data_IF_404671590736
#
_entry.id   IF_404671590736
#
_cell.length_a   1.000
_cell.length_b   1.000
_cell.length_c   1.000
_cell.angle_alpha   90.00
_cell.angle_beta   90.00
_cell.angle_gamma   90.00
#
_symmetry.space_group_name_H-M   'P 1'
#
loop_
_entity.id
_entity.type
_entity.pdbx_description
1 polymer ?
#
# COMPACT_ATOMS: atom_id res chain seq x y z
N UNK A 1 -31.64 33.77 -13.75
CA UNK A 1 -32.49 33.19 -12.45
C UNK A 1 -31.72 32.37 -12.08
N UNK A 2 -32.17 32.67 -10.63
CA UNK A 2 -31.16 32.25 -9.30
C UNK A 2 -31.96 31.11 -8.46
N UNK A 3 -30.80 30.02 -8.82
CA UNK A 3 -31.02 28.65 -8.79
C UNK A 3 -31.40 28.48 -7.30
N UNK A 4 -32.49 27.58 -7.45
CA UNK A 4 -32.82 27.24 -6.02
C UNK A 4 -32.07 26.23 -4.88
N UNK A 5 -30.96 26.86 -4.10
CA UNK A 5 -30.88 26.30 -2.44
C UNK A 5 -31.80 25.59 -2.24
N UNK A 6 -32.44 24.70 -1.85
CA UNK A 6 -33.20 24.56 -0.52
C UNK A 6 -32.70 24.66 0.60
N UNK A 7 -33.18 25.17 1.05
CA UNK A 7 -33.01 25.45 2.71
C UNK A 7 -32.46 24.48 3.63
N UNK A 8 -31.32 24.87 4.71
CA UNK A 8 -31.18 23.77 5.29
C UNK A 8 -31.36 23.86 6.47
N UNK A 9 -32.30 22.59 6.39
CA UNK A 9 -33.13 22.17 7.43
C UNK A 9 -31.55 21.48 8.15
N UNK A 10 -31.12 22.27 9.23
CA UNK A 10 -30.06 22.19 10.10
C UNK A 10 -30.32 20.36 11.08
N UNK A 11 -30.08 19.09 10.10
CA UNK A 11 -30.09 17.88 10.74
C UNK A 11 -30.38 17.69 12.29
N UNK A 12 -31.20 16.69 12.35
CA UNK A 12 -30.98 16.17 14.04
C UNK A 12 -29.93 15.26 14.38
N UNK A 13 -28.92 15.75 14.16
CA UNK A 13 -27.26 15.29 14.43
C UNK A 13 -26.82 16.21 15.41
N UNK A 14 -26.71 15.75 16.78
CA UNK A 14 -26.64 16.60 17.59
C UNK A 14 -24.88 17.14 17.34
N UNK A 15 -24.48 17.83 18.06
CA UNK A 15 -22.87 18.71 17.97
C UNK A 15 -21.70 17.64 18.28
N UNK A 16 -21.03 17.99 17.55
CA UNK A 16 -19.71 17.15 17.25
C UNK A 16 -18.57 17.77 17.79
N UNK A 17 -18.02 17.05 18.90
CA UNK A 17 -16.53 17.27 19.47
C UNK A 17 -15.19 16.30 18.58
N UNK A 18 -14.49 16.88 17.96
CA UNK A 18 -13.57 16.37 16.90
C UNK A 18 -12.19 16.87 17.51
N UNK A 19 -11.44 15.28 18.18
CA UNK A 19 -10.82 15.73 19.09
C UNK A 19 -9.30 15.00 18.36
N UNK A 20 -8.12 15.55 17.98
CA UNK A 20 -6.70 14.92 17.63
C UNK A 20 -5.87 15.89 17.16
N UNK A 21 -4.44 15.50 16.40
CA UNK A 21 -3.89 16.05 15.98
C UNK A 21 -4.33 17.50 14.41
N UNK A 22 -5.27 18.38 15.23
CA UNK A 22 -5.86 19.04 14.07
C UNK A 22 -4.91 19.98 13.12
N UNK A 23 -3.78 20.18 13.80
CA UNK A 23 -2.92 21.03 12.90
C UNK A 23 -2.46 20.62 11.95
N UNK A 24 -1.88 18.77 11.77
CA UNK A 24 -1.34 19.08 10.63
C UNK A 24 -2.15 18.95 9.36
N UNK A 25 -1.33 19.27 8.67
CA UNK A 25 -2.09 20.41 7.28
C UNK A 25 -3.18 19.25 6.80
N UNK A 26 -2.64 17.93 6.38
CA UNK A 26 -3.35 16.88 5.78
C UNK A 26 -4.96 16.99 6.57
N UNK A 27 -5.12 17.02 8.10
CA UNK A 27 -5.91 16.45 8.80
C UNK A 27 -7.16 18.15 8.49
N UNK A 28 -6.69 19.39 9.05
CA UNK A 28 -7.08 20.20 8.59
C UNK A 28 -7.75 20.56 7.50
N UNK A 29 -7.22 20.22 6.52
CA UNK A 29 -7.80 20.39 5.17
C UNK A 29 -8.35 19.60 4.61
N UNK A 30 -8.63 18.52 4.83
CA UNK A 30 -9.53 16.84 4.36
C UNK A 30 -10.83 16.57 5.84
N UNK A 31 -10.43 16.69 6.76
CA UNK A 31 -11.46 16.59 8.19
C UNK A 31 -11.87 17.92 8.34
N UNK A 32 -11.24 19.04 8.87
CA UNK A 32 -11.66 19.74 10.01
C UNK A 32 -12.18 21.11 9.14
N UNK A 33 -11.82 21.10 8.09
CA UNK A 33 -12.70 22.49 7.01
C UNK A 33 -13.51 21.43 6.53
N UNK A 34 -13.97 20.85 5.75
CA UNK A 34 -15.28 19.84 5.70
C UNK A 34 -16.13 19.78 6.47
N UNK A 35 -15.77 19.29 7.66
CA UNK A 35 -17.09 18.99 8.88
C UNK A 35 -17.08 20.96 9.64
N UNK A 36 -15.96 21.11 9.78
CA UNK A 36 -17.19 23.27 9.58
C UNK A 36 -17.65 23.67 9.16
N UNK A 37 -17.66 23.27 7.72
CA UNK A 37 -18.53 23.70 6.81
C UNK A 37 -20.14 22.46 6.92
N UNK A 38 -20.17 21.33 7.17
CA UNK A 38 -20.93 20.69 6.93
C UNK A 38 -21.78 20.56 8.32
N UNK A 39 -21.21 20.76 9.30
CA UNK A 39 -22.35 20.30 10.83
C UNK A 39 -21.61 21.54 11.89
N UNK A 40 -22.49 21.34 13.17
CA UNK A 40 -22.16 21.85 13.78
C UNK A 40 -21.15 21.13 14.76
N UNK A 41 -19.49 21.20 14.86
CA UNK A 41 -18.49 21.06 15.54
C UNK A 41 -17.75 21.73 16.58
N UNK A 42 -17.56 21.34 17.29
CA UNK A 42 -16.14 22.09 17.98
C UNK A 42 -14.93 20.69 17.38
N UNK A 43 -13.86 21.82 17.65
CA UNK A 43 -12.20 21.31 17.55
C UNK A 43 -11.64 21.58 18.54
N UNK A 44 -10.85 20.58 19.11
CA UNK A 44 -9.73 20.26 19.66
C UNK A 44 -8.68 20.23 19.30
N UNK A 45 -7.27 20.70 18.88
CA UNK A 45 -6.35 20.26 18.79
C UNK A 45 -5.38 20.11 19.80
N UNK A 46 -4.45 18.67 19.97
CA UNK A 46 -4.42 18.00 21.29
C UNK A 46 -2.98 18.55 20.99
N UNK A 47 -2.26 18.86 19.89
CA UNK A 47 -0.86 18.89 19.86
C UNK A 47 -0.48 20.10 20.63
N UNK A 48 -1.13 21.75 20.72
CA UNK A 48 -0.47 22.20 22.09
C UNK A 48 -0.84 21.81 23.03
N UNK A 49 -1.91 20.85 23.54
CA UNK A 49 -1.94 20.66 24.62
C UNK A 49 -0.96 19.80 25.07
N UNK A 50 -0.69 19.19 24.65
CA UNK A 50 0.45 17.95 24.77
C UNK A 50 1.70 18.55 24.92
N UNK A 51 1.94 19.62 24.76
CA UNK A 51 2.87 20.19 24.77
C UNK A 51 2.91 21.04 26.03
N UNK A 52 2.03 21.53 26.49
CA UNK A 52 2.08 22.75 27.47
C UNK A 52 1.33 21.63 28.62
N UNK A 53 0.63 20.78 29.04
CA UNK A 53 -0.07 19.93 30.02
C UNK A 53 0.54 18.38 29.86
N UNK A 54 0.09 18.04 30.98
CA UNK A 54 0.23 16.50 31.19
C UNK A 54 -0.92 15.91 30.47
N UNK A 55 -0.83 14.39 30.58
CA UNK A 55 -2.21 13.81 29.84
C UNK A 55 -3.34 14.16 31.02
N UNK A 56 -3.40 13.98 32.03
CA UNK A 56 -4.30 14.07 33.09
C UNK A 56 -5.28 15.35 33.26
N UNK A 57 -3.99 16.60 32.89
CA UNK A 57 -4.34 17.89 32.78
C UNK A 57 -5.27 17.93 31.42
N UNK A 58 -4.95 17.55 30.66
CA UNK A 58 -5.36 17.37 29.10
C UNK A 58 -6.74 16.60 28.94
N UNK A 59 -7.07 15.87 29.62
CA UNK A 59 -8.20 14.84 29.54
C UNK A 59 -9.27 15.99 30.54
N UNK A 60 -9.08 16.54 31.49
CA UNK A 60 -9.81 17.29 32.95
C UNK A 60 -10.22 18.58 31.79
N UNK A 61 -9.49 19.31 30.97
CA UNK A 61 -9.97 20.19 29.65
C UNK A 61 -10.51 19.63 29.02
N UNK A 62 -10.84 18.57 28.48
CA UNK A 62 -11.84 17.75 27.36
C UNK A 62 -13.19 17.47 28.27
N UNK A 63 -12.82 17.08 29.50
CA UNK A 63 -14.09 16.64 30.23
C UNK A 63 -14.87 17.93 30.29
N UNK A 64 -14.46 19.25 31.07
CA UNK A 64 -15.12 20.43 31.14
C UNK A 64 -16.11 20.72 29.73
N UNK A 65 -15.05 20.35 29.12
CA UNK A 65 -15.34 20.78 27.43
C UNK A 65 -17.10 20.03 27.03
N UNK A 66 -16.83 18.60 27.49
CA UNK A 66 -17.80 18.21 27.20
C UNK A 66 -19.11 18.29 28.16
N UNK A 67 -18.59 18.73 29.35
CA UNK A 67 -20.19 19.02 29.95
C UNK A 67 -20.60 20.14 30.05
N UNK A 68 -19.58 21.04 29.40
CA UNK A 68 -20.17 22.48 29.05
C UNK A 68 -20.83 22.69 27.48
N UNK A 69 -20.59 21.69 26.53
CA UNK A 69 -20.61 21.73 25.45
C UNK A 69 -21.71 21.15 24.79
N UNK A 70 -23.06 20.56 25.44
CA UNK A 70 -24.06 19.96 24.84
C UNK A 70 -23.42 18.94 23.41
N UNK A 71 -22.51 18.24 23.34
CA UNK A 71 -22.01 17.64 22.09
C UNK A 71 -23.04 16.34 22.41
N UNK A 72 -23.33 15.81 21.02
CA UNK A 72 -23.38 14.60 21.12
C UNK A 72 -22.73 13.25 20.74
N UNK A 73 -21.76 13.78 20.42
CA UNK A 73 -21.18 12.59 19.51
C UNK A 73 -19.11 12.97 19.60
N UNK A 74 -18.10 12.38 20.16
CA UNK A 74 -16.77 12.48 20.27
C UNK A 74 -15.80 11.91 19.17
N UNK A 75 -16.11 12.61 17.81
CA UNK A 75 -15.23 12.21 16.82
C UNK A 75 -13.61 11.97 17.30
N UNK A 76 -13.01 11.27 17.63
CA UNK A 76 -11.76 10.86 18.04
C UNK A 76 -10.61 10.31 16.48
N UNK A 77 -10.01 11.64 16.22
CA UNK A 77 -9.33 11.40 15.05
C UNK A 77 -8.01 10.62 15.70
N UNK A 78 -7.54 9.40 15.43
CA UNK A 78 -6.91 9.11 16.79
C UNK A 78 -5.54 8.70 16.14
N UNK A 79 -5.08 9.34 14.72
CA UNK A 79 -3.42 9.63 14.14
C UNK A 79 -2.98 10.22 14.86
N UNK A 80 -1.47 9.15 15.51
CA UNK A 80 -0.55 9.86 15.57
C UNK A 80 -0.87 10.04 17.44
N UNK A 81 -2.14 10.06 18.20
CA UNK A 81 -2.63 9.84 19.69
C UNK A 81 -3.33 8.84 20.22
N UNK A 82 -3.44 7.70 19.46
CA UNK A 82 -3.93 6.64 19.29
C UNK A 82 -3.75 6.48 20.89
N UNK A 83 -2.56 6.23 21.14
CA UNK A 83 -1.95 5.85 22.71
C UNK A 83 -2.64 7.01 24.14
N UNK A 84 -2.67 8.05 23.32
CA UNK A 84 -2.34 8.97 24.72
C UNK A 84 -3.19 9.13 25.41
N UNK A 85 -4.74 8.83 24.90
CA UNK A 85 -5.60 8.73 26.08
C UNK A 85 -5.81 7.97 27.18
N UNK A 86 -6.08 7.77 28.04
CA UNK A 86 -6.69 6.80 28.68
C UNK A 86 -7.94 5.47 28.30
N UNK A 87 -8.60 4.75 28.90
CA UNK A 87 -9.45 3.93 28.75
C UNK A 87 -10.65 4.75 29.29
N UNK A 88 -10.56 5.35 30.81
CA UNK A 88 -10.88 5.86 31.84
C UNK A 88 -12.09 7.54 30.92
N UNK A 89 -11.03 8.23 29.88
CA UNK A 89 -11.74 9.18 29.16
C UNK A 89 -12.51 8.37 28.41
N UNK A 90 -12.32 7.72 28.01
CA UNK A 90 -13.85 7.22 27.24
C UNK A 90 -15.01 6.72 27.53
N UNK A 91 -14.54 6.04 28.88
CA UNK A 91 -15.69 5.21 29.57
C UNK A 91 -16.37 6.54 30.26
N UNK A 92 -15.63 7.86 30.28
CA UNK A 92 -16.20 9.02 30.83
C UNK A 92 -17.13 9.82 29.75
N UNK A 93 -16.69 9.60 28.97
CA UNK A 93 -17.18 10.18 27.25
C UNK A 93 -18.64 9.71 27.32
N UNK A 94 -18.74 8.40 26.89
CA UNK A 94 -19.96 7.54 27.01
C UNK A 94 -20.59 7.72 28.15
N UNK A 95 -20.30 7.91 29.71
CA UNK A 95 -20.95 7.87 30.72
C UNK A 95 -21.60 9.67 30.50
N UNK A 96 -20.76 10.45 29.78
CA UNK A 96 -21.32 11.85 29.34
C UNK A 96 -22.68 11.54 28.40
N UNK A 97 -22.97 10.43 27.66
CA UNK A 97 -24.35 10.39 26.82
C UNK A 97 -23.46 10.67 25.37
N UNK A 98 -22.19 10.65 24.98
CA UNK A 98 -21.51 10.90 23.48
C UNK A 98 -21.81 9.70 23.28
N UNK A 99 -22.03 9.20 21.87
CA UNK A 99 -21.25 8.70 20.91
C UNK A 99 -19.89 8.48 20.53
N UNK A 100 -18.73 7.69 20.73
CA UNK A 100 -17.59 7.90 20.57
C UNK A 100 -16.91 7.03 18.89
N UNK A 101 -16.83 7.68 18.18
CA UNK A 101 -16.54 7.75 16.87
C UNK A 101 -14.67 7.62 16.54
N UNK A 102 -14.43 6.67 15.21
CA UNK A 102 -12.97 6.72 15.21
C UNK A 102 -13.32 6.54 13.71
N UNK A 103 -11.88 7.25 13.19
CA UNK A 103 -12.10 7.18 11.83
C UNK A 103 -10.40 6.41 11.61
N UNK A 104 -9.74 5.27 11.11
CA UNK A 104 -9.02 4.98 11.05
C UNK A 104 -8.41 5.14 9.73
N UNK A 105 -7.54 6.04 9.61
CA UNK A 105 -6.99 6.45 8.39
C UNK A 105 -6.06 5.13 7.69
N UNK A 106 -5.02 4.61 8.51
CA UNK A 106 -4.04 4.54 8.09
C UNK A 106 -4.25 2.99 8.88
N UNK A 107 -5.01 1.69 8.36
CA UNK A 107 -5.50 0.77 8.71
C UNK A 107 -5.47 -0.78 8.13
N UNK A 108 -4.37 -0.76 6.92
CA UNK A 108 -3.61 -1.51 6.17
C UNK A 108 -2.33 -1.03 6.13
N UNK A 109 -1.12 -1.69 5.87
CA UNK A 109 -0.82 -2.62 6.03
C UNK A 109 -1.00 -3.39 7.94
N UNK A 110 -0.87 -4.87 7.71
CA UNK A 110 -0.97 -5.54 9.19
C UNK A 110 -0.33 -4.61 10.46
N UNK A 111 0.46 -4.00 10.11
CA UNK A 111 1.32 -3.50 11.22
C UNK A 111 0.33 -2.20 11.46
N UNK A 112 0.09 -1.04 10.50
CA UNK A 112 -1.24 -0.19 11.18
C UNK A 112 -3.12 -0.72 11.60
N UNK A 113 -3.11 -1.84 10.94
CA UNK A 113 -4.33 -2.66 11.63
C UNK A 113 -4.21 -3.17 12.87
N UNK A 114 -3.03 -3.23 13.34
CA UNK A 114 -2.87 -3.94 14.73
C UNK A 114 -2.85 -2.85 15.66
N UNK A 115 -1.74 -1.90 15.04
CA UNK A 115 -1.88 -0.66 15.91
C UNK A 115 -2.34 -0.12 16.71
N UNK A 116 -3.62 0.05 15.36
CA UNK A 116 -5.41 0.37 15.58
C UNK A 116 -6.36 -0.52 16.45
N UNK A 117 -6.27 -1.92 16.57
CA UNK A 117 -6.85 -2.73 16.59
C UNK A 117 -6.70 -2.55 18.04
N UNK A 118 -5.45 -2.69 18.97
CA UNK A 118 -5.19 -2.51 20.58
C UNK A 118 -6.35 -1.34 20.96
N UNK A 119 -6.44 -0.47 20.09
CA UNK A 119 -7.21 0.20 20.83
C UNK A 119 -9.17 0.64 20.40
N UNK A 120 -9.33 -0.16 19.54
CA UNK A 120 -10.67 -0.66 19.32
C UNK A 120 -12.15 -0.27 20.22
N UNK A 121 -11.64 -1.04 21.31
CA UNK A 121 -12.57 -0.68 22.62
C UNK A 121 -12.72 0.20 23.16
N UNK A 122 -12.47 1.36 22.76
CA UNK A 122 -12.58 2.47 23.43
C UNK A 122 -13.42 3.42 22.29
N UNK A 123 -14.04 2.91 21.17
CA UNK A 123 -15.09 3.75 20.09
C UNK A 123 -16.13 2.78 19.94
N UNK A 124 -17.43 3.08 19.80
CA UNK A 124 -18.81 2.75 20.05
C UNK A 124 -18.83 2.98 18.63
N UNK A 125 -18.23 3.33 17.59
CA UNK A 125 -18.58 3.41 15.93
C UNK A 125 -17.26 3.22 15.90
N UNK A 126 -16.52 2.55 14.46
CA UNK A 126 -15.08 2.48 13.98
C UNK A 126 -15.88 2.60 12.28
N UNK A 127 -14.73 3.57 11.57
CA UNK A 127 -15.11 3.51 10.34
C UNK A 127 -13.41 2.93 9.63
N UNK A 128 -13.64 2.75 8.46
CA UNK A 128 -12.19 1.98 7.73
C UNK A 128 -12.75 2.55 6.11
N UNK A 129 -11.04 3.17 5.50
CA UNK A 129 -11.18 3.12 3.97
C UNK A 129 -10.80 1.25 3.51
N UNK A 130 -10.07 0.45 4.59
CA UNK A 130 -9.65 -0.32 4.12
C UNK A 130 -11.02 -1.73 4.29
N UNK A 131 -11.27 -2.30 3.31
CA UNK A 131 -12.29 -3.21 3.09
C UNK A 131 -11.68 -4.79 4.35
N UNK A 132 -10.59 -4.85 4.25
CA UNK A 132 -9.84 -6.05 4.60
C UNK A 132 -9.66 -5.50 5.88
N UNK A 133 -9.83 -4.66 6.61
CA UNK A 133 -9.35 -3.90 7.81
C UNK A 133 -11.07 -4.11 8.87
N UNK A 134 -11.77 -3.77 7.93
CA UNK A 134 -13.17 -3.71 8.38
C UNK A 134 -14.25 -5.29 8.39
N UNK A 135 -13.76 -6.00 7.50
CA UNK A 135 -13.78 -7.48 7.34
C UNK A 135 -13.15 -8.30 8.85
N UNK A 136 -12.06 -8.00 8.75
CA UNK A 136 -11.49 -8.71 10.06
C UNK A 136 -11.78 -8.00 10.95
N UNK A 137 -12.33 -6.74 11.56
CA UNK A 137 -12.68 -6.89 12.60
C UNK A 137 -14.36 -7.25 12.79
N UNK A 138 -14.78 -7.41 11.80
CA UNK A 138 -16.36 -7.82 11.91
C UNK A 138 -16.57 -9.33 12.51
N UNK A 139 -15.17 -9.71 11.56
CA UNK A 139 -14.62 -11.50 12.24
C UNK A 139 -14.52 -11.69 13.47
N UNK A 140 -13.83 -10.50 14.63
CA UNK A 140 -12.97 -10.02 15.61
C UNK A 140 -14.40 -10.23 16.69
N UNK A 141 -15.26 -9.09 16.05
CA UNK A 141 -16.76 -9.14 16.26
C UNK A 141 -17.50 -10.13 16.90
N UNK A 142 -17.77 -10.75 15.84
CA UNK A 142 -18.45 -12.40 15.75
C UNK A 142 -17.75 -13.37 16.71
N UNK A 143 -16.52 -13.17 17.23
CA UNK A 143 -15.33 -13.93 18.13
C UNK A 143 -15.64 -13.26 19.34
N UNK A 144 -16.35 -11.74 19.42
CA UNK A 144 -16.70 -11.34 21.00
C UNK A 144 -15.36 -10.50 21.27
N UNK A 145 -14.21 -10.21 19.78
CA UNK A 145 -13.02 -9.88 20.09
C UNK A 145 -13.52 -8.10 20.12
N UNK A 146 -14.28 -7.80 19.30
CA UNK A 146 -14.70 -6.21 19.07
C UNK A 146 -15.96 -6.19 19.23
N UNK A 147 -16.23 -4.66 20.38
CA UNK A 147 -17.61 -4.28 20.16
C UNK A 147 -17.88 -3.27 19.92
N UNK A 148 -16.83 -2.71 18.79
CA UNK A 148 -17.84 -1.29 18.42
C UNK A 148 -18.43 -1.84 16.79
N UNK A 149 -19.45 -0.96 16.52
CA UNK A 149 -19.97 -1.03 14.88
C UNK A 149 -18.80 -0.78 14.33
N UNK A 150 -18.61 -1.69 12.97
CA UNK A 150 -17.81 -1.35 12.30
C UNK A 150 -18.39 -1.24 10.92
N UNK A 151 -17.83 -0.32 10.20
CA UNK A 151 -18.52 0.00 8.87
C UNK A 151 -17.52 0.36 7.74
N UNK A 152 -17.51 -0.30 6.35
CA UNK A 152 -16.83 0.51 5.22
C UNK A 152 -16.77 1.79 4.97
N UNK A 153 -16.05 2.76 4.98
CA UNK A 153 -16.29 4.20 4.57
C UNK A 153 -15.09 4.32 3.75
N UNK A 154 -15.27 4.50 2.36
CA UNK A 154 -14.20 4.48 1.54
C UNK A 154 -13.36 6.32 1.87
N UNK A 155 -12.15 5.96 1.21
CA UNK A 155 -12.03 7.72 0.80
C UNK A 155 -12.66 8.63 0.47
N UNK A 156 -12.75 9.72 0.65
CA UNK A 156 -13.04 10.86 -0.01
C UNK A 156 -12.19 11.89 -0.50
N UNK A 157 -12.65 13.24 -1.25
CA UNK A 157 -11.71 13.97 -1.50
C UNK A 157 -12.42 15.42 -1.11
N UNK A 158 -11.44 16.27 -0.83
CA UNK A 158 -11.71 17.53 -0.13
C UNK A 158 -12.23 18.35 -1.87
N UNK A 159 -13.95 18.48 -2.28
CA UNK A 159 -14.22 19.32 -3.49
C UNK A 159 -13.81 20.45 -3.55
N UNK A 160 -13.40 21.81 -2.79
CA UNK A 160 -12.96 22.81 -2.70
C UNK A 160 -10.98 23.00 -2.84
N UNK A 161 -10.76 22.00 -2.78
CA UNK A 161 -8.99 21.82 -3.08
C UNK A 161 -8.91 21.31 -4.28
N UNK A 162 -9.64 20.24 -4.56
CA UNK A 162 -9.29 19.43 -5.79
C UNK A 162 -10.64 19.71 -6.41
N UNK A 163 -11.03 19.77 -7.60
CA UNK A 163 -11.96 20.01 -8.15
C UNK A 163 -11.65 20.26 -9.97
N UNK A 164 -12.48 19.72 -10.45
CA UNK A 164 -11.87 19.83 -12.47
C UNK A 164 -11.43 21.34 -12.56
N UNK A 165 -10.81 21.47 -13.74
CA UNK A 165 -9.71 22.48 -14.38
C UNK A 165 -11.01 23.51 -14.60
N UNK A 166 -11.30 24.56 -14.54
CA UNK A 166 -11.72 25.86 -14.80
C UNK A 166 -11.00 26.69 -15.02
N UNK A 167 -11.58 27.44 -16.50
CA UNK A 167 -10.89 29.02 -16.45
C UNK A 167 -9.18 28.91 -16.95
N UNK A 168 -8.66 29.50 -16.11
CA UNK A 168 -7.49 29.44 -16.69
C UNK A 168 -6.29 28.01 -16.67
N UNK A 169 -6.79 27.48 -15.41
CA UNK A 169 -5.87 26.22 -15.62
C UNK A 169 -6.27 24.97 -16.55
N UNK A 170 -7.59 25.57 -17.08
CA UNK A 170 -8.20 24.61 -18.56
C UNK A 170 -7.12 25.04 -19.56
N UNK A 171 -7.46 26.32 -19.48
CA UNK A 171 -6.98 26.88 -20.47
C UNK A 171 -5.34 26.47 -20.74
N UNK A 172 -4.19 26.12 -19.51
CA UNK A 172 -2.57 26.13 -19.59
C UNK A 172 -2.77 24.71 -20.39
N UNK A 173 -2.99 24.35 -20.97
CA UNK A 173 -2.42 23.05 -21.47
C UNK A 173 -2.27 22.09 -21.20
N UNK A 174 -1.71 20.55 -21.45
CA UNK A 174 -0.86 19.47 -21.24
C UNK A 174 0.18 19.63 -21.17
N UNK A 175 0.84 19.73 -19.72
CA UNK A 175 2.48 20.02 -19.97
C UNK A 175 2.88 18.89 -19.35
N UNK A 176 2.82 18.10 -18.71
CA UNK A 176 3.12 16.74 -18.53
C UNK A 176 2.45 15.48 -19.40
N UNK A 177 3.32 14.25 -19.86
CA UNK A 177 2.54 13.53 -20.41
C UNK A 177 2.12 12.17 -19.29
N UNK A 178 3.29 12.00 -18.18
CA UNK A 178 2.92 11.43 -17.00
C UNK A 178 3.59 11.77 -15.42
N UNK A 179 2.65 11.72 -15.02
CA UNK A 179 3.16 12.70 -13.17
C UNK A 179 3.15 11.16 -11.93
N UNK A 180 3.56 11.31 -11.70
CA UNK A 180 3.07 10.60 -10.22
C UNK A 180 3.88 11.91 -8.90
N UNK A 181 2.95 12.24 -8.25
CA UNK A 181 2.98 12.54 -6.68
C UNK A 181 2.58 12.11 -5.52
N UNK A 182 4.04 11.74 -4.90
CA UNK A 182 3.67 11.27 -3.65
C UNK A 182 5.55 11.16 -2.73
N UNK A 183 5.55 10.63 -1.70
CA UNK A 183 7.02 10.81 -1.12
C UNK A 183 7.67 9.27 -1.50
N UNK A 184 9.18 9.53 -1.94
CA UNK A 184 9.85 8.54 -1.99
C UNK A 184 9.93 8.27 -0.47
N UNK A 185 9.52 6.60 0.04
CA UNK A 185 9.50 6.49 1.72
C UNK A 185 10.89 6.02 2.03
N UNK A 186 12.05 6.18 1.61
CA UNK A 186 13.60 5.80 1.50
C UNK A 186 13.50 6.91 3.06
N UNK A 187 14.22 5.65 4.37
CA UNK A 187 14.85 6.28 5.68
C UNK A 187 15.96 7.64 5.24
N UNK A 188 15.68 8.61 5.82
CA UNK A 188 15.94 9.78 5.78
C UNK A 188 17.92 9.49 6.27
N UNK A 189 18.14 8.64 7.16
CA UNK A 189 19.44 8.23 7.45
C UNK A 189 20.25 6.88 6.93
N UNK A 190 19.10 6.41 6.24
CA UNK A 190 19.59 5.15 5.23
C UNK A 190 18.67 4.97 4.68
N UNK A 191 19.15 5.62 3.58
CA UNK A 191 18.34 5.42 1.60
C UNK A 191 18.39 4.32 0.83
N UNK A 192 18.98 3.21 1.63
CA UNK A 192 18.23 1.49 1.35
C UNK A 192 17.82 1.38 1.99
N UNK A 193 17.00 1.33 2.94
CA UNK A 193 16.10 0.81 3.94
C UNK A 193 14.81 1.64 3.70
N UNK A 194 13.94 0.78 3.25
CA UNK A 194 12.58 1.33 2.65
C UNK A 194 11.30 1.21 3.97
N UNK A 195 10.61 2.07 3.99
CA UNK A 195 9.43 1.92 5.03
C UNK A 195 7.83 1.57 4.74
N UNK A 196 7.14 0.98 4.90
CA UNK A 196 5.53 0.92 4.61
C UNK A 196 5.54 0.59 3.30
N UNK A 197 5.33 0.83 1.73
CA UNK A 197 5.02 0.58 0.45
C UNK A 197 6.27 1.25 0.16
N UNK A 198 7.61 1.73 0.69
CA UNK A 198 8.42 2.56 -0.39
C UNK A 198 8.83 1.31 -1.60
N UNK A 199 9.53 0.48 -0.94
CA UNK A 199 10.25 -0.30 -2.24
C UNK A 199 9.65 -0.81 -3.40
N UNK A 200 8.48 -1.42 -3.25
CA UNK A 200 7.38 -1.96 -4.47
C UNK A 200 7.13 -0.80 -4.61
N UNK A 201 6.67 0.66 -4.63
CA UNK A 201 6.45 1.81 -5.31
C UNK A 201 7.25 2.09 -6.18
N UNK A 202 8.55 2.00 -5.21
CA UNK A 202 9.79 2.28 -6.12
C UNK A 202 9.92 1.52 -7.61
N UNK A 203 10.38 0.43 -7.09
CA UNK A 203 10.28 -0.86 -8.36
C UNK A 203 9.29 -0.60 -9.09
N UNK A 204 8.36 -0.30 -9.15
CA UNK A 204 6.95 -0.17 -10.55
C UNK A 204 6.89 1.15 -11.09
N UNK A 205 7.75 2.58 -10.05
CA UNK A 205 8.29 3.65 -11.01
C UNK A 205 9.54 3.31 -12.03
N UNK A 206 10.48 2.63 -11.62
CA UNK A 206 11.48 2.32 -12.03
C UNK A 206 11.14 1.62 -13.61
N UNK A 207 10.47 0.90 -13.66
CA UNK A 207 10.10 0.17 -14.41
C UNK A 207 9.16 1.03 -15.64
N UNK A 208 7.85 1.96 -14.84
CA UNK A 208 7.78 3.09 -15.35
C UNK A 208 8.80 3.94 -16.20
N UNK A 209 9.61 4.62 -15.46
CA UNK A 209 10.53 5.71 -15.89
C UNK A 209 11.18 4.73 -17.23
N UNK A 210 11.21 3.34 -17.57
CA UNK A 210 12.12 3.10 -18.15
C UNK A 210 11.22 2.51 -19.61
N UNK A 211 9.78 2.35 -19.14
CA UNK A 211 9.03 2.82 -20.63
C UNK A 211 8.82 3.71 -21.07
N UNK A 212 8.67 4.65 -20.08
CA UNK A 212 8.60 6.08 -20.61
C UNK A 212 9.98 6.56 -21.44
N UNK A 213 10.91 6.15 -21.28
CA UNK A 213 12.11 6.35 -22.47
C UNK A 213 12.33 5.55 -23.56
N UNK A 214 11.78 4.41 -23.55
CA UNK A 214 11.92 4.15 -24.74
C UNK A 214 10.85 4.77 -25.84
N UNK A 215 9.33 4.68 -25.04
CA UNK A 215 8.62 5.19 -26.36
C UNK A 215 9.21 7.25 -26.20
N UNK A 216 9.76 7.89 -25.51
CA UNK A 216 10.03 9.27 -25.50
C UNK A 216 8.80 9.73 -24.88
N UNK A 217 8.16 9.49 -23.67
CA UNK A 217 7.20 10.38 -23.17
C UNK A 217 7.88 10.77 -21.86
N UNK A 218 7.75 12.12 -21.76
CA UNK A 218 8.39 12.54 -20.25
C UNK A 218 7.61 12.18 -19.28
N UNK A 219 8.59 11.62 -18.24
CA UNK A 219 7.67 11.34 -17.07
C UNK A 219 8.29 12.20 -15.56
N UNK A 220 7.37 12.43 -14.97
CA UNK A 220 7.49 14.05 -13.61
C UNK A 220 7.32 13.55 -12.68
N UNK A 221 8.20 13.25 -11.76
CA UNK A 221 8.15 13.21 -10.46
C UNK A 221 8.28 14.07 -9.36
N UNK A 222 7.35 14.65 -8.27
CA UNK A 222 6.67 14.94 -7.37
C UNK A 222 6.74 15.11 -5.74
N UNK A 223 7.47 15.61 -5.07
CA UNK A 223 7.38 14.86 -3.42
C UNK A 223 8.73 14.17 -2.98
N UNK A 224 8.79 14.20 -1.71
CA UNK A 224 9.50 14.35 -0.74
C UNK A 224 10.71 13.05 -1.20
N UNK A 225 12.05 13.07 -0.98
CA UNK A 225 12.93 12.74 -1.42
C UNK A 225 13.15 12.01 -2.65
N UNK A 226 12.72 12.26 -3.76
CA UNK A 226 12.54 11.63 -5.18
C UNK A 226 14.25 11.95 -5.99
N UNK A 227 14.75 13.50 -4.92
CA UNK A 227 15.78 14.29 -4.97
C UNK A 227 17.10 13.62 -5.40
N UNK A 228 16.88 12.76 -4.05
CA UNK A 228 18.49 11.68 -3.65
C UNK A 228 18.57 10.20 -4.32
N UNK A 229 17.07 9.95 -5.09
CA UNK A 229 16.49 8.59 -5.74
C UNK A 229 18.30 7.75 -6.45
N UNK A 230 18.72 7.23 -6.54
CA UNK A 230 19.69 6.90 -7.19
C UNK A 230 19.52 7.50 -8.88
N UNK A 231 18.40 6.72 -9.32
CA UNK A 231 18.26 6.32 -10.50
C UNK A 231 16.85 7.75 -11.39
N UNK A 232 15.82 8.23 -10.35
CA UNK A 232 14.73 8.51 -10.72
C UNK A 232 14.91 10.04 -10.37
N UNK A 233 15.76 10.95 -9.51
CA UNK A 233 16.37 12.10 -9.17
C UNK A 233 16.42 12.82 -10.07
N UNK A 234 16.82 12.62 -11.64
CA UNK A 234 16.79 13.23 -12.62
C UNK A 234 14.85 12.81 -13.47
N UNK A 235 14.42 12.45 -12.67
CA UNK A 235 12.54 13.06 -13.23
C UNK A 235 11.71 14.11 -11.88
N UNK A 236 13.03 13.98 -10.63
CA UNK A 236 12.35 15.04 -9.79
C UNK A 236 12.09 16.43 -10.51
N UNK A 237 10.80 16.75 -10.07
CA UNK A 237 10.19 18.05 -10.45
C UNK A 237 9.74 19.20 -9.33
N UNK A 238 10.29 18.71 -8.21
CA UNK A 238 10.21 19.39 -7.24
C UNK A 238 8.80 19.06 -5.89
N UNK A 239 9.14 19.93 -4.59
CA UNK A 239 7.79 19.66 -3.98
C UNK A 239 6.71 20.51 -3.99
N UNK A 240 5.42 20.08 -4.72
CA UNK A 240 4.68 21.22 -5.03
C UNK A 240 3.82 21.52 -3.74
N UNK A 241 3.22 22.82 -3.65
CA UNK A 241 2.09 22.91 -2.31
C UNK A 241 0.93 22.90 -2.90
N UNK A 242 0.14 22.75 -2.23
CA UNK A 242 -1.40 22.04 -2.04
C UNK A 242 -1.96 22.41 -3.81
N UNK A 243 -2.38 23.98 -3.91
CA UNK A 243 -2.55 24.52 -5.03
C UNK A 243 -1.60 24.16 -6.36
N UNK A 244 -0.58 24.55 -6.35
CA UNK A 244 0.21 23.86 -7.09
C UNK A 244 -0.12 22.73 -7.62
N UNK A 245 -0.04 21.10 -6.84
CA UNK A 245 -0.48 20.06 -6.98
C UNK A 245 -1.74 19.44 -8.06
N UNK A 246 -2.87 20.57 -7.53
CA UNK A 246 -4.20 20.68 -8.31
C UNK A 246 -3.79 21.21 -10.20
N UNK A 247 -3.25 22.18 -9.86
CA UNK A 247 -2.49 22.69 -11.22
C UNK A 247 -1.76 21.60 -12.16
N UNK A 248 -0.93 21.16 -11.27
CA UNK A 248 -0.04 19.80 -12.20
C UNK A 248 -0.47 18.98 -12.45
N UNK A 249 -2.09 18.61 -11.75
CA UNK A 249 -3.16 17.30 -12.00
C UNK A 249 -3.71 17.73 -13.22
N UNK A 250 -4.21 19.25 -13.41
CA UNK A 250 -4.50 19.85 -14.61
C UNK A 250 -4.04 20.22 -16.13
N UNK A 251 -2.04 19.81 -15.19
CA UNK A 251 -1.52 19.98 -16.63
C UNK A 251 -0.72 18.32 -17.51
N UNK A 252 -0.79 17.77 -16.25
CA UNK A 252 -1.21 15.95 -16.51
C UNK A 252 -1.76 15.17 -17.41
N UNK A 253 -1.23 14.79 -18.58
CA UNK A 253 -2.14 14.13 -19.24
C UNK A 253 -2.51 12.61 -18.73
N UNK A 254 -1.70 11.71 -18.19
CA UNK A 254 -1.84 10.65 -17.26
C UNK A 254 -0.98 11.32 -15.63
N UNK A 255 -2.40 10.91 -14.65
CA UNK A 255 -1.38 10.95 -13.58
C UNK A 255 -1.57 8.98 -12.52
N UNK A 256 -0.24 8.72 -12.31
CA UNK A 256 0.00 7.56 -12.13
C UNK A 256 -0.38 7.56 -10.34
N UNK A 257 -1.31 6.79 -10.00
CA UNK A 257 -1.64 6.59 -8.89
C UNK A 257 -1.75 4.89 -8.03
N UNK A 258 -0.22 4.67 -7.43
CA UNK A 258 -0.47 3.25 -6.98
C UNK A 258 -0.47 3.17 -5.53
N UNK A 259 -1.53 2.19 -5.19
CA UNK A 259 -1.76 1.82 -4.12
C UNK A 259 -1.22 1.06 -3.77
N UNK A 260 -0.25 0.46 -3.21
CA UNK A 260 0.45 -0.54 -2.27
C UNK A 260 0.12 -0.84 -1.01
N UNK A 261 -0.23 -2.16 -0.66
CA UNK A 261 -0.09 -2.25 0.98
C UNK A 261 1.73 -2.31 1.13
N UNK A 262 1.81 -2.73 2.57
CA UNK A 262 3.32 -3.00 3.32
C UNK A 262 4.52 -3.82 1.62
N UNK A 263 5.53 -3.24 2.12
CA UNK A 263 6.43 -4.06 0.91
C UNK A 263 6.46 -5.44 0.92
N UNK A 264 6.42 -6.41 -0.40
CA UNK A 264 6.77 -7.46 -0.31
C UNK A 264 5.32 -8.41 0.02
N UNK A 265 3.92 -7.41 0.24
CA UNK A 265 2.94 -8.24 0.83
C UNK A 265 2.31 -8.05 -0.48
N UNK A 266 2.62 -7.38 -1.77
CA UNK A 266 2.19 -7.66 -2.98
C UNK A 266 0.12 -7.26 -3.10
N UNK A 267 -0.26 -6.98 -1.97
CA UNK A 267 -2.12 -6.45 -2.14
C UNK A 267 -2.29 -5.13 -2.25
N UNK A 268 -2.84 -4.46 -3.20
CA UNK A 268 -3.76 -3.54 -3.19
C UNK A 268 -4.16 -2.77 -2.69
N UNK A 269 -3.74 -1.36 -2.10
CA UNK A 269 -4.77 -0.92 -1.34
C UNK A 269 -5.24 0.41 -2.02
N UNK A 270 -6.51 1.02 -1.04
CA UNK A 270 -6.74 2.79 -1.43
C UNK A 270 -6.58 3.80 -0.65
N UNK A 271 -5.79 4.55 -1.28
CA UNK A 271 -4.80 5.87 -0.68
C UNK A 271 -6.22 6.90 -1.49
N UNK A 272 -5.45 8.23 -0.10
CA UNK A 272 -6.88 9.18 -0.63
C UNK A 272 -6.65 9.40 -1.85
N UNK A 273 -4.99 9.82 -2.76
CA UNK A 273 -4.49 10.52 -3.58
C UNK A 273 -5.29 9.73 -4.67
N UNK A 274 -6.02 8.82 -4.93
CA UNK A 274 -6.86 8.01 -5.58
C UNK A 274 -7.82 8.77 -6.06
N UNK A 275 -8.74 8.97 -5.11
CA UNK A 275 -9.92 10.15 -4.92
C UNK A 275 -9.49 11.62 -5.49
N UNK A 276 -8.05 12.05 -4.82
CA UNK A 276 -8.02 13.82 -5.26
C UNK A 276 -7.66 13.72 -6.66
N UNK A 277 -7.17 12.92 -7.85
CA UNK A 277 -6.76 13.14 -8.42
C UNK A 277 -8.25 12.65 -9.55
N UNK A 278 -8.55 11.85 -9.12
CA UNK A 278 -9.98 11.44 -9.50
C UNK A 278 -11.31 13.29 -9.39
N UNK A 279 -11.06 13.54 -8.26
CA UNK A 279 -11.81 15.08 -7.95
C UNK A 279 -10.80 16.15 -8.74
N UNK A 280 -10.14 16.32 -9.74
CA UNK A 280 -9.26 17.00 -10.22
C UNK A 280 -9.66 17.01 -11.74
N UNK A 281 -10.44 15.54 -12.24
CA UNK A 281 -11.04 15.17 -13.42
C UNK A 281 -10.02 14.97 -14.18
N UNK A 282 -9.02 14.45 -13.84
CA UNK A 282 -7.34 13.70 -14.40
C UNK A 282 -6.93 12.26 -14.78
N UNK A 283 -6.94 11.88 -16.10
CA UNK A 283 -6.82 10.48 -16.31
C UNK A 283 -6.14 9.95 -15.52
N UNK A 284 -5.82 8.82 -14.67
CA UNK A 284 -5.94 8.55 -13.56
C UNK A 284 -4.92 7.15 -13.94
N UNK A 285 -3.66 6.22 -13.70
CA UNK A 285 -3.48 5.10 -14.27
C UNK A 285 -3.34 4.66 -12.58
N UNK A 286 -4.05 3.39 -12.03
CA UNK A 286 -3.95 2.46 -11.27
C UNK A 286 -3.52 1.09 -11.26
N UNK A 287 -2.40 0.78 -10.29
CA UNK A 287 -2.38 -0.73 -9.81
C UNK A 287 -3.99 -1.21 -9.90
N UNK A 288 -3.65 -2.31 -10.41
CA UNK A 288 -5.03 -3.42 -10.15
C UNK A 288 -5.52 -3.46 -8.78
N UNK A 289 -6.52 -2.96 -8.17
CA UNK A 289 -7.48 -2.67 -7.04
C UNK A 289 -8.65 -2.98 -7.14
N UNK A 290 -9.20 -4.47 -6.69
CA UNK A 290 -10.78 -4.61 -6.44
C UNK A 290 -11.84 -3.59 -5.79
N UNK A 291 -11.03 -2.47 -5.04
CA UNK A 291 -11.49 -1.73 -4.48
C UNK A 291 -12.15 -0.39 -5.22
N UNK A 292 -11.28 -0.08 -5.95
CA UNK A 292 -11.31 0.65 -7.44
C UNK A 292 -12.02 0.50 -8.35
N UNK A 293 -12.53 -0.72 -8.59
CA UNK A 293 -13.69 -1.31 -9.69
C UNK A 293 -14.58 -1.05 -9.52
N UNK A 294 -15.35 -0.39 -8.40
CA UNK A 294 -16.56 -0.62 -7.95
C UNK A 294 -17.17 0.84 -8.58
N UNK A 295 -17.62 1.22 -10.03
CA UNK A 295 -18.03 2.28 -10.50
C UNK A 295 -18.86 3.16 -9.58
N UNK A 296 -17.68 4.57 -9.47
CA UNK A 296 -19.07 5.74 -8.71
C UNK A 296 -20.28 5.80 -8.62
N UNK A 297 -21.62 6.05 -8.46
CA UNK A 297 -22.64 5.89 -8.83
C UNK A 297 -22.96 7.18 -9.60
N UNK A 298 -22.08 8.54 -9.46
CA UNK A 298 -21.87 9.30 -10.56
C UNK A 298 -21.47 8.83 -12.08
N UNK A 299 -20.95 7.98 -11.82
CA UNK A 299 -20.49 7.27 -13.24
C UNK A 299 -21.72 6.18 -13.86
N UNK A 300 -22.76 5.99 -13.12
CA UNK A 300 -23.77 4.89 -13.30
C UNK A 300 -25.24 5.99 -14.37
N UNK A 301 -25.55 5.44 -14.91
CA UNK A 301 -26.47 6.32 -15.86
C UNK A 301 -27.50 5.12 -15.54
N UNK A 302 -28.82 5.19 -14.56
CA UNK A 302 -30.14 4.39 -14.75
C UNK A 302 -31.05 4.70 -14.96
N UNK A 303 -32.21 4.09 -15.78
CA UNK A 303 -33.79 4.28 -15.83
C UNK A 303 -34.09 4.64 -14.29
N UNK A 304 -34.97 5.64 -13.69
CA UNK A 304 -35.12 6.52 -13.07
C UNK A 304 -35.92 5.64 -12.11
N UNK A 305 -36.78 4.55 -12.66
CA UNK A 305 -37.68 3.86 -11.79
C UNK A 305 -36.55 2.69 -10.77
N UNK A 306 -35.24 1.95 -11.33
CA UNK A 306 -34.79 1.92 -10.86
C UNK A 306 -33.61 2.43 -9.87
N UNK A 307 -33.41 4.01 -9.83
CA UNK A 307 -32.76 4.57 -8.89
C UNK A 307 -32.55 4.24 -7.07
N UNK A 308 -33.83 3.97 -6.45
CA UNK A 308 -34.11 3.49 -5.36
C UNK A 308 -33.38 1.83 -5.10
N UNK A 309 -33.35 0.86 -6.15
CA UNK A 309 -32.53 -0.12 -5.87
C UNK A 309 -31.10 0.20 -6.56
N UNK A 310 -30.64 0.91 -7.31
CA UNK A 310 -29.14 1.36 -7.76
C UNK A 310 -28.38 1.78 -6.26
N UNK A 311 -29.61 2.71 -5.49
CA UNK A 311 -28.78 3.34 -4.07
C UNK A 311 -28.72 2.16 -2.65
N UNK A 312 -29.62 1.71 -3.11
CA UNK A 312 -29.18 0.55 -2.00
C UNK A 312 -28.25 -0.61 -2.25
N UNK A 313 -27.98 -0.99 -3.31
CA UNK A 313 -27.46 -2.28 -4.08
C UNK A 313 -25.94 -1.28 -3.36
N UNK A 314 -25.54 -0.54 -4.16
CA UNK A 314 -23.98 0.42 -3.95
C UNK A 314 -24.10 0.97 -2.26
N UNK A 315 -25.01 0.93 -1.80
CA UNK A 315 -24.72 1.54 -0.52
C UNK A 315 -24.68 0.49 0.27
N UNK A 316 -25.41 -0.60 -0.04
CA UNK A 316 -24.80 -2.36 1.04
C UNK A 316 -23.45 -2.84 0.17
N UNK A 317 -22.98 -2.36 -1.02
CA UNK A 317 -21.84 -3.04 -1.39
C UNK A 317 -22.61 -3.98 -2.18
N UNK A 318 -23.12 -4.62 -2.46
CA UNK A 318 -23.99 -5.72 -3.31
C UNK A 318 -23.71 -5.23 -4.97
N UNK A 319 -22.38 -5.51 -5.04
CA UNK A 319 -22.17 -5.39 -6.49
C UNK A 319 -22.85 -6.03 -7.90
N UNK A 320 -23.21 -7.74 -7.45
CA UNK A 320 -23.91 -8.63 -7.81
C UNK A 320 -25.17 -7.76 -8.46
N UNK A 321 -26.47 -7.66 -7.34
CA UNK A 321 -27.18 -6.73 -7.78
C UNK A 321 -27.64 -5.32 -8.57
N UNK A 322 -26.36 -4.79 -8.02
CA UNK A 322 -25.86 -3.30 -8.90
C UNK A 322 -25.77 -3.69 -10.45
N UNK A 323 -24.96 -4.96 -10.73
CA UNK A 323 -24.66 -5.72 -11.97
C UNK A 323 -26.19 -5.82 -12.83
N UNK A 324 -26.80 -6.49 -12.09
CA UNK A 324 -28.12 -6.78 -12.28
C UNK A 324 -29.24 -6.22 -12.61
N UNK A 325 -28.74 -4.75 -12.12
CA UNK A 325 -29.97 -3.12 -13.01
C UNK A 325 -29.44 -3.10 -14.11
N UNK A 326 -28.56 -3.67 -14.44
CA UNK A 326 -28.03 -3.54 -16.58
C UNK A 326 -27.82 -1.77 -16.15
N UNK A 327 -26.94 -0.84 -15.29
CA UNK A 327 -26.52 0.59 -15.24
C UNK A 327 -25.86 0.67 -16.06
N UNK A 328 -25.96 1.62 -17.32
CA UNK A 328 -25.23 2.24 -18.64
C UNK A 328 -24.34 2.95 -18.04
N UNK A 329 -23.38 2.60 -18.16
CA UNK A 329 -21.98 3.11 -17.61
C UNK A 329 -21.84 4.68 -18.27
N UNK A 330 -21.93 5.74 -18.15
CA UNK A 330 -21.77 6.81 -18.38
C UNK A 330 -19.95 7.30 -19.39
N UNK A 331 -19.83 6.54 -19.08
CA UNK A 331 -18.65 6.76 -19.56
C UNK A 331 -17.64 7.85 -18.99
N UNK A 332 -18.45 8.78 -17.91
CA UNK A 332 -17.58 9.37 -16.94
C UNK A 332 -17.10 8.97 -16.03
N UNK A 333 -16.57 7.82 -16.59
CA UNK A 333 -14.91 7.51 -15.26
C UNK A 333 -13.61 8.02 -16.39
N UNK A 334 -12.87 8.34 -15.39
CA UNK A 334 -11.23 8.06 -15.26
C UNK A 334 -10.85 6.96 -15.71
N UNK A 335 -11.15 6.43 -17.10
CA UNK A 335 -10.87 5.34 -18.09
C UNK A 335 -9.74 4.29 -16.84
N UNK A 336 -11.01 3.42 -17.20
CA UNK A 336 -10.69 2.08 -16.80
C UNK A 336 -9.61 1.37 -17.96
N UNK A 337 -8.22 1.59 -18.16
CA UNK A 337 -7.80 0.96 -18.98
C UNK A 337 -6.85 -0.35 -18.44
N UNK A 338 -7.41 -1.23 -18.21
CA UNK A 338 -6.82 -2.46 -17.72
C UNK A 338 -5.42 -2.49 -19.01
N UNK A 339 -4.65 -2.20 -18.82
CA UNK A 339 -2.94 -2.52 -18.80
C UNK A 339 -2.80 -3.93 -18.87
N UNK A 340 -3.58 -5.32 -19.64
CA UNK A 340 -3.20 -6.68 -19.65
C UNK A 340 -1.41 -6.37 -20.22
N UNK A 341 -0.31 -6.36 -19.31
CA UNK A 341 0.69 -6.47 -19.75
C UNK A 341 1.53 -7.20 -20.49
N UNK A 342 0.50 -7.49 -21.96
CA UNK A 342 1.38 -8.54 -22.59
C UNK A 342 2.10 -7.87 -23.52
N UNK A 343 3.15 -7.95 -23.13
CA UNK A 343 4.51 -7.55 -24.27
C UNK A 343 5.52 -6.08 -23.28
N UNK A 344 6.51 -6.37 -23.15
CA UNK A 344 7.73 -5.72 -22.60
C UNK A 344 7.76 -5.28 -21.20
N UNK A 345 8.13 -6.43 -20.27
CA UNK A 345 8.30 -6.26 -19.02
C UNK A 345 10.14 -6.49 -18.64
N UNK A 346 10.67 -6.29 -18.73
CA UNK A 346 11.77 -5.88 -18.29
C UNK A 346 12.54 -5.67 -17.52
N UNK A 347 11.68 -5.51 -16.71
CA UNK A 347 11.42 -5.45 -15.14
C UNK A 347 10.91 -6.08 -14.36
N UNK A 348 10.36 -6.93 -15.10
CA UNK A 348 9.76 -8.67 -14.49
C UNK A 348 10.55 -9.67 -14.59
N UNK A 349 11.63 -9.36 -15.50
CA UNK A 349 12.60 -10.20 -16.23
C UNK A 349 13.91 -10.79 -14.95
N UNK A 350 13.93 -10.74 -13.70
CA UNK A 350 14.55 -11.28 -12.59
C UNK A 350 13.88 -12.55 -12.06
N UNK A 351 14.03 -13.85 -12.57
CA UNK A 351 12.94 -15.01 -12.44
C UNK A 351 13.07 -15.40 -11.13
N UNK A 352 11.41 -15.51 -11.16
CA UNK A 352 11.24 -15.44 -9.08
C UNK A 352 11.93 -16.18 -8.03
N UNK A 353 12.51 -16.98 -8.94
CA UNK A 353 13.84 -17.63 -8.00
C UNK A 353 14.96 -16.98 -7.57
N UNK A 354 15.45 -16.07 -8.16
CA UNK A 354 16.43 -15.10 -8.12
C UNK A 354 16.65 -14.16 -6.60
N UNK A 355 15.04 -13.74 -5.91
CA UNK A 355 15.27 -13.39 -4.74
C UNK A 355 15.09 -14.33 -3.50
N UNK A 356 14.59 -15.64 -3.81
CA UNK A 356 14.89 -16.65 -2.78
C UNK A 356 16.54 -16.67 -2.60
N UNK A 357 17.02 -17.07 -3.56
CA UNK A 357 18.19 -16.93 -4.04
C UNK A 357 19.26 -16.33 -2.83
N UNK A 358 18.90 -14.54 -3.38
CA UNK A 358 19.64 -13.59 -2.49
C UNK A 358 19.67 -13.87 -1.50
N UNK A 359 18.22 -13.96 -0.73
CA UNK A 359 18.01 -14.32 0.77
C UNK A 359 18.82 -15.34 1.46
N UNK A 360 19.21 -16.71 0.53
CA UNK A 360 19.52 -18.15 1.06
C UNK A 360 21.57 -17.73 1.05
N UNK A 361 21.96 -17.02 -0.16
CA UNK A 361 23.08 -16.25 -0.20
C UNK A 361 23.49 -15.57 1.33
N UNK A 362 22.60 -14.60 1.52
CA UNK A 362 22.62 -13.84 2.93
C UNK A 362 22.50 -14.76 4.11
N UNK A 363 21.98 -15.82 4.31
CA UNK A 363 21.93 -16.78 5.66
C UNK A 363 23.28 -17.33 5.33
N UNK A 364 24.04 -17.84 4.12
CA UNK A 364 24.92 -18.80 3.93
C UNK A 364 26.09 -17.58 4.82
N UNK A 365 25.68 -16.52 4.10
CA UNK A 365 27.25 -15.48 4.36
C UNK A 365 27.10 -15.10 6.21
N UNK A 366 26.16 -15.55 6.75
CA UNK A 366 26.19 -15.33 8.11
C UNK A 366 26.75 -16.62 8.49
N UNK A 367 26.22 -17.53 8.63
CA UNK A 367 26.51 -19.00 9.37
C UNK A 367 28.04 -19.65 8.82
N UNK A 368 28.44 -18.97 7.65
CA UNK A 368 29.25 -19.71 7.00
C UNK A 368 29.46 -21.15 6.40
N UNK A 369 28.07 -21.34 6.50
CA UNK A 369 27.52 -23.13 5.77
C UNK A 369 28.48 -22.86 4.21
N UNK A 370 29.01 -24.42 3.78
CA UNK A 370 28.76 -24.59 2.56
C UNK A 370 28.39 -24.69 1.59
N UNK A 371 28.58 -24.32 -0.07
CA UNK A 371 26.95 -24.45 -0.76
C UNK A 371 27.83 -25.07 -1.97
N UNK A 372 27.24 -25.84 -2.61
CA UNK A 372 27.11 -26.70 -3.43
C UNK A 372 26.20 -26.21 -4.45
N UNK A 373 26.56 -25.91 -6.12
CA UNK A 373 25.44 -26.08 -6.56
C UNK A 373 25.45 -27.20 -7.92
N UNK A 374 24.13 -27.80 -7.95
CA UNK A 374 24.28 -29.07 -9.05
C UNK A 374 23.05 -28.08 -9.69
N UNK A 375 24.32 -28.64 -11.16
CA UNK A 375 23.59 -28.06 -12.42
C UNK A 375 24.23 -27.18 -13.14
N UNK A 376 25.36 -27.18 -14.11
CA UNK A 376 26.31 -25.89 -14.28
C UNK A 376 26.05 -25.64 -15.72
N UNK A 377 25.03 -25.70 -16.36
CA UNK A 377 24.75 -25.44 -17.32
C UNK A 377 22.85 -25.06 -17.45
N UNK A 378 22.72 -24.33 -18.64
CA UNK A 378 20.82 -23.70 -19.23
C UNK A 378 20.88 -22.39 -18.34
N UNK A 379 19.41 -21.70 -18.87
CA UNK A 379 18.51 -20.54 -18.37
C UNK A 379 18.95 -20.03 -17.20
N UNK A 380 18.97 -20.89 -16.41
CA UNK A 380 18.70 -20.57 -14.90
C UNK A 380 20.26 -20.32 -14.54
N UNK A 381 21.35 -21.44 -14.65
CA UNK A 381 22.69 -20.86 -14.29
C UNK A 381 22.98 -19.81 -14.59
N UNK A 382 22.94 -19.47 -16.03
CA UNK A 382 23.32 -18.18 -16.99
C UNK A 382 22.92 -16.80 -15.64
N UNK A 383 21.72 -16.96 -15.17
CA UNK A 383 20.65 -15.90 -14.82
C UNK A 383 21.62 -16.08 -12.86
N UNK A 384 21.59 -16.66 -12.58
CA UNK A 384 22.19 -17.02 -11.35
C UNK A 384 23.95 -16.71 -11.05
N UNK A 385 23.97 -16.64 -12.04
CA UNK A 385 26.09 -16.65 -12.43
C UNK A 385 26.28 -15.04 -11.85
N UNK A 386 25.46 -14.33 -11.89
CA UNK A 386 26.10 -12.73 -11.85
C UNK A 386 25.67 -12.40 -9.86
N UNK A 387 24.21 -13.32 -9.40
CA UNK A 387 24.04 -13.29 -8.25
C UNK A 387 25.13 -13.89 -7.18
N UNK A 388 25.97 -14.96 -7.82
CA UNK A 388 27.25 -15.96 -7.45
C UNK A 388 27.56 -15.35 -7.12
N UNK A 389 28.33 -14.13 -8.16
CA UNK A 389 29.61 -13.34 -8.01
C UNK A 389 30.00 -12.59 -7.29
N UNK A 390 28.45 -11.59 -7.01
CA UNK A 390 28.23 -10.37 -5.70
C UNK A 390 28.36 -10.87 -4.56
N UNK A 391 28.33 -12.35 -4.34
CA UNK A 391 28.05 -12.84 -3.15
C UNK A 391 29.12 -13.87 -2.59
N UNK A 392 30.37 -12.66 -2.49
CA UNK A 392 31.81 -13.07 -2.33
C UNK A 392 31.82 -13.61 -0.58
N UNK A 393 31.29 -13.64 0.17
CA UNK A 393 30.89 -13.91 1.18
C UNK A 393 30.57 -15.09 1.51
N UNK A 394 30.60 -16.14 0.72
CA UNK A 394 29.52 -17.21 0.62
C UNK A 394 30.92 -18.37 0.02
N UNK A 395 31.06 -19.13 0.74
CA UNK A 395 31.32 -20.55 0.73
C UNK A 395 31.33 -21.61 0.17
N UNK A 396 31.45 -21.08 -1.49
CA UNK A 396 30.64 -21.86 -2.42
C UNK A 396 32.22 -22.77 -3.06
N UNK A 397 31.83 -24.23 -3.05
CA UNK A 397 32.32 -25.25 -2.89
C UNK A 397 32.51 -25.70 -4.79
N UNK A 398 31.86 -25.32 -5.28
CA UNK A 398 31.65 -25.19 -6.77
C UNK A 398 30.50 -25.64 -7.56
N UNK A 399 30.32 -26.49 -8.73
CA UNK A 399 29.44 -27.41 -9.15
C UNK A 399 29.14 -28.20 -9.41
N UNK A 400 28.22 -29.17 -9.69
CA UNK A 400 27.95 -30.28 -9.55
C UNK A 400 27.41 -30.82 -10.99
N UNK A 401 28.35 -31.22 -12.21
CA UNK A 401 27.14 -31.58 -13.35
C UNK A 401 28.09 -33.00 -14.10
N UNK A 402 27.11 -34.15 -14.21
CA UNK A 402 27.91 -35.25 -14.61
C UNK A 402 28.73 -34.89 -16.16
N UNK A 403 28.28 -33.74 -17.28
CA UNK A 403 28.85 -34.12 -17.86
C UNK A 403 29.78 -33.08 -18.69
N UNK A 404 29.57 -31.80 -17.74
CA UNK A 404 30.68 -31.03 -17.22
C UNK A 404 31.90 -31.26 -16.43
N UNK A 405 31.81 -32.05 -15.59
CA UNK A 405 32.91 -32.69 -14.74
C UNK A 405 34.28 -32.53 -15.19
N UNK A 406 35.20 -31.92 -14.22
CA UNK A 406 36.40 -31.39 -14.88
C UNK A 406 36.97 -30.68 -15.16
N UNK A 407 36.14 -29.84 -15.63
CA UNK A 407 35.82 -28.25 -16.28
C UNK A 407 35.77 -26.70 -15.60
N UNK A 408 36.10 -26.07 -15.69
CA UNK A 408 35.70 -24.91 -14.59
C UNK A 408 34.51 -24.10 -15.32
N UNK A 409 33.69 -23.12 -13.93
CA UNK A 409 32.56 -22.25 -14.59
C UNK A 409 33.11 -20.89 -14.53
N UNK A 410 33.46 -19.98 -14.84
CA UNK A 410 34.50 -19.00 -14.00
C UNK A 410 35.48 -19.49 -13.82
N UNK A 411 35.87 -19.61 -12.33
CA UNK A 411 37.10 -20.00 -11.36
C UNK A 411 36.47 -20.76 -10.59
N UNK A 412 34.96 -21.22 -10.39
CA UNK A 412 35.00 -22.69 -9.71
C UNK A 412 34.70 -23.86 -10.52
N UNK A 413 35.43 -24.56 -9.67
CA UNK A 413 35.68 -26.06 -9.86
C UNK A 413 33.70 -27.23 -10.76
N UNK A 414 34.04 -27.41 -11.73
CA UNK A 414 32.63 -28.13 -11.93
C UNK A 414 33.02 -30.17 -12.08
N UNK A 415 32.90 -30.21 -10.77
CA UNK A 415 32.99 -32.06 -10.74
C UNK A 415 32.03 -32.56 -10.43
N UNK A 416 32.43 -34.45 -10.90
CA UNK A 416 30.98 -35.18 -10.76
C UNK A 416 30.52 -35.44 -9.41
N UNK A 417 29.05 -36.00 -9.88
CA UNK A 417 28.24 -35.79 -8.57
C UNK A 417 28.94 -36.87 -7.72
N UNK A 418 29.77 -37.83 -7.95
CA UNK A 418 30.79 -38.62 -6.93
C UNK A 418 31.11 -38.05 -6.04
N UNK A 419 31.57 -36.81 -6.49
CA UNK A 419 32.54 -35.60 -5.19
C UNK A 419 31.47 -35.34 -4.52
N UNK A 420 30.35 -35.15 -4.01
CA UNK A 420 29.70 -34.89 -3.19
C UNK A 420 30.01 -35.50 -1.70
N UNK A 421 30.33 -36.72 -2.06
CA UNK A 421 30.59 -37.16 -0.42
C UNK A 421 31.89 -36.74 0.24
N UNK A 422 32.96 -36.93 -0.69
CA UNK A 422 34.16 -36.06 -0.61
C UNK A 422 34.12 -34.50 -0.13
N UNK A 423 33.42 -33.45 -0.73
CA UNK A 423 33.21 -32.35 -0.50
C UNK A 423 32.19 -32.23 0.68
N UNK A 424 31.46 -32.49 0.81
CA UNK A 424 30.42 -32.99 2.36
C UNK A 424 29.85 -31.47 2.05
N UNK A 425 29.11 -31.01 1.32
CA UNK A 425 28.68 -29.77 1.42
C UNK A 425 27.09 -29.89 2.43
N UNK A 426 27.27 -28.43 3.14
CA UNK A 426 25.61 -27.89 4.03
C UNK A 426 24.83 -27.68 3.13
N UNK A 427 24.49 -27.29 1.89
CA UNK A 427 23.78 -26.96 1.36
C UNK A 427 23.65 -27.53 0.18
N UNK A 428 23.17 -28.04 -0.57
CA UNK A 428 22.97 -28.47 -2.36
C UNK A 428 21.81 -27.91 -3.04
N UNK A 429 22.59 -26.81 -3.76
CA UNK A 429 21.24 -26.28 -4.66
C UNK A 429 21.38 -26.29 -5.90
N UNK A 430 19.88 -26.84 -6.22
CA UNK A 430 19.72 -27.60 -7.33
C UNK A 430 18.53 -26.51 -8.47
N UNK A 431 19.90 -26.27 -9.54
CA UNK A 431 19.87 -25.19 -10.50
C UNK A 431 19.66 -25.85 -11.95
N UNK A 432 18.24 -26.43 -11.91
CA UNK A 432 17.93 -27.40 -13.21
C UNK A 432 16.80 -27.38 -13.49
N UNK A 433 15.81 -26.74 -14.30
CA UNK A 433 14.72 -26.71 -14.48
C UNK A 433 13.81 -28.05 -15.02
N UNK A 434 14.63 -28.86 -16.11
CA UNK A 434 13.82 -29.26 -16.62
C UNK A 434 14.43 -31.04 -15.97
N UNK A 435 15.42 -30.84 -15.50
CA UNK A 435 15.97 -31.95 -14.84
C UNK A 435 16.28 -32.29 -13.10
N UNK A 436 15.50 -30.73 -12.94
CA UNK A 436 15.61 -30.63 -11.30
C UNK A 436 15.07 -31.88 -10.34
N UNK A 437 13.67 -32.41 -10.75
CA UNK A 437 13.05 -33.26 -10.15
C UNK A 437 13.92 -34.86 -10.17
N UNK A 438 14.37 -35.22 -11.36
CA UNK A 438 15.26 -36.46 -11.35
C UNK A 438 16.23 -36.40 -10.42
N UNK A 439 17.19 -35.35 -10.42
CA UNK A 439 18.56 -34.66 -9.72
C UNK A 439 18.13 -34.84 -8.26
N UNK A 440 17.09 -34.25 -7.47
CA UNK A 440 16.44 -34.10 -6.42
C UNK A 440 16.21 -35.76 -5.86
N UNK A 441 15.81 -36.57 -6.88
CA UNK A 441 15.36 -37.97 -6.23
C UNK A 441 16.53 -39.04 -6.22
N UNK A 442 17.84 -38.14 -7.36
CA UNK A 442 19.50 -38.93 -7.27
C UNK A 442 19.93 -38.70 -5.63
N UNK A 443 19.54 -37.57 -5.36
CA UNK A 443 20.34 -36.75 -4.56
C UNK A 443 19.60 -36.65 -3.21
N UNK A 444 18.36 -37.25 -2.82
CA UNK A 444 17.55 -37.65 -1.97
C UNK A 444 18.69 -38.33 -0.86
N UNK A 445 19.52 -39.74 -1.28
CA UNK A 445 20.39 -40.10 -0.17
C UNK A 445 20.92 -39.28 0.78
N UNK A 446 21.32 -38.20 0.19
CA UNK A 446 22.28 -37.15 1.09
C UNK A 446 21.55 -36.18 1.81
N UNK A 447 20.11 -36.43 1.91
CA UNK A 447 19.29 -35.33 2.82
C UNK A 447 20.01 -35.66 4.78
N UNK A 448 20.43 -36.84 4.80
CA UNK A 448 20.85 -37.02 6.45
C UNK A 448 22.01 -36.55 6.42
N UNK A 449 23.12 -35.70 5.22
CA UNK A 449 24.46 -35.09 5.70
C UNK A 449 24.16 -33.52 4.59
N UNK A 450 23.53 -32.98 3.68
CA UNK A 450 23.44 -31.69 3.34
C UNK A 450 21.60 -31.49 3.22
N UNK A 451 21.07 -30.17 3.55
CA UNK A 451 19.69 -29.78 2.53
C UNK A 451 20.07 -29.67 1.29
N UNK A 452 18.83 -29.86 0.67
CA UNK A 452 18.84 -30.03 -0.60
C UNK A 452 17.21 -28.89 -0.82
N UNK A 453 18.38 -27.83 -1.79
CA UNK A 453 16.79 -26.84 -1.98
C UNK A 453 17.03 -26.55 -3.57
N UNK A 454 15.83 -27.04 -3.86
CA UNK A 454 15.48 -26.99 -5.52
C UNK A 454 14.84 -25.39 -5.42
N UNK A 455 16.13 -24.56 -6.48
CA UNK A 455 15.59 -23.25 -7.35
C UNK A 455 14.81 -23.54 -8.05
N UNK A 456 14.35 -24.52 -8.74
CA UNK A 456 12.97 -24.77 -9.95
C UNK A 456 12.00 -24.85 -9.10
N UNK A 457 11.51 -25.19 -8.22
CA UNK A 457 10.27 -25.43 -6.80
C UNK A 457 10.67 -25.04 -6.02
N UNK A 458 10.12 -23.27 -5.56
CA UNK A 458 9.60 -22.43 -5.10
C UNK A 458 8.44 -22.89 -4.06
N UNK A 459 7.49 -23.95 -3.88
CA UNK A 459 6.83 -24.23 -3.10
C UNK A 459 7.49 -25.39 -2.38
N UNK A 460 8.48 -25.81 -2.27
CA UNK A 460 9.23 -26.56 -1.99
C UNK A 460 9.37 -26.32 0.00
N UNK A 461 9.07 -27.02 1.01
CA UNK A 461 8.96 -26.65 1.93
C UNK A 461 9.94 -26.29 2.73
N UNK A 462 11.52 -26.48 2.04
CA UNK A 462 12.92 -26.00 2.67
C UNK A 462 13.08 -24.48 2.47
N UNK A 463 12.16 -24.18 1.61
CA UNK A 463 12.00 -22.58 1.61
C UNK A 463 11.83 -22.14 2.90
N UNK A 464 10.62 -22.30 3.37
CA UNK A 464 10.14 -21.69 4.29
C UNK A 464 10.78 -22.23 5.61
N UNK A 465 11.70 -22.95 6.00
CA UNK A 465 12.57 -23.20 7.28
C UNK A 465 13.88 -22.66 6.85
N UNK A 466 14.91 -22.24 5.59
CA UNK A 466 15.78 -21.40 5.43
C UNK A 466 15.84 -19.85 5.63
N UNK A 467 14.53 -19.56 5.04
CA UNK A 467 13.76 -17.89 4.98
C UNK A 467 12.96 -17.74 6.09
N UNK A 468 12.85 -18.27 6.69
CA UNK A 468 11.99 -17.82 8.48
C UNK A 468 12.94 -17.16 9.15
#
# INVERSE_FOLDING_TARGET
MPSLMPGSEAPANGRILMVGELSIRFVRDKWVAPLRQSYDAAFVDVAPLRSAYSRELTEQYLYRLIQQGGFARLFFYSEAVQAEFSDTFFERARGAGLEVIAFHADDDPEVWFQQNAAYDHRYDRIYSPSRAGVERRLALSRAGGCRAQVAYLPWGYNPALFHPGSGAAARAGKRYDVVFAGANMSQRNNPEHYVREGWDRQQTLVGLDAICQRQGIDFALFGHGWDHHPTLHRRHRGFPEQDELVSIYHQARIVVSTGLSADGEGRPQTKLRHFEVAGCGTFQLVNDNPELRAPPLCNLLDRPHQAAAVLRAYHSGDLDALHALDPLPTGRLVNDVILTTSADASFLTEAAYLQPLRALLALLARTGETLLIYGAQGEMVDQINPVLAEATAVRLLGFADRRLAGKTLRHWPIVGPEAIEHLQPGIIQIVAETSGPAIYRDLSAHQGRATLVPLYDLAAPVWSVLLA
#
